data_IF_669749303175
#
_entry.id   IF_669749303175
#
_cell.length_a   1.000
_cell.length_b   1.000
_cell.length_c   1.000
_cell.angle_alpha   90.00
_cell.angle_beta   90.00
_cell.angle_gamma   90.00
#
_symmetry.space_group_name_H-M   'P 1'
#
loop_
_entity.id
_entity.type
_entity.pdbx_description
1 polymer ?
#
# COMPACT_ATOMS: atom_id res chain seq x y z
N UNK A 1 50.55 0.23 34.78
CA UNK A 1 49.74 -0.70 34.92
C UNK A 1 48.51 -0.15 35.90
N UNK A 2 47.34 0.04 35.42
CA UNK A 2 45.79 0.37 36.10
C UNK A 2 44.76 0.28 35.39
N UNK A 3 44.00 -0.17 35.89
CA UNK A 3 43.35 -0.86 35.84
C UNK A 3 41.76 -0.89 34.74
N UNK A 4 41.22 -2.03 34.19
CA UNK A 4 39.85 -2.31 33.72
C UNK A 4 38.81 -1.65 34.17
N UNK A 5 38.04 -0.81 33.62
CA UNK A 5 36.56 -0.87 33.70
C UNK A 5 35.44 -1.26 32.82
N UNK A 6 35.03 -2.42 32.90
CA UNK A 6 33.72 -2.37 31.80
C UNK A 6 32.68 -1.73 32.24
N UNK A 7 32.37 -0.91 31.46
CA UNK A 7 31.14 0.16 31.17
C UNK A 7 30.26 -1.29 30.03
N UNK A 8 29.29 -1.76 30.34
CA UNK A 8 28.31 -2.47 29.44
C UNK A 8 26.93 -1.08 29.46
N UNK A 9 26.54 -0.98 28.65
CA UNK A 9 25.79 0.21 28.26
C UNK A 9 24.27 -0.61 28.26
N UNK A 10 23.47 -1.38 28.53
CA UNK A 10 21.91 -1.60 28.46
C UNK A 10 21.55 -1.60 27.07
N UNK A 11 21.32 -2.01 25.74
CA UNK A 11 19.83 -2.25 25.55
C UNK A 11 19.35 -0.35 25.19
N UNK A 12 19.64 -0.32 23.59
CA UNK A 12 19.04 0.76 23.28
C UNK A 12 18.15 -0.04 21.58
N UNK A 13 17.44 -0.91 22.05
CA UNK A 13 16.11 -1.13 20.56
C UNK A 13 15.71 -0.53 20.18
N UNK A 14 16.27 0.48 19.09
CA UNK A 14 15.69 1.95 18.63
C UNK A 14 15.52 1.71 17.30
N UNK A 15 14.55 0.85 16.91
CA UNK A 15 13.49 1.07 15.57
C UNK A 15 14.11 1.75 14.14
N UNK A 16 14.52 0.83 13.49
CA UNK A 16 14.96 1.10 12.05
C UNK A 16 13.47 0.08 11.35
N UNK A 17 12.59 0.41 11.74
CA UNK A 17 11.24 -0.33 10.94
C UNK A 17 10.98 1.52 10.60
N UNK A 18 11.30 1.39 8.71
CA UNK A 18 10.73 2.69 8.16
C UNK A 18 11.64 3.36 7.00
N UNK A 19 12.36 2.26 6.32
CA UNK A 19 13.54 2.52 5.33
C UNK A 19 13.54 1.15 4.66
N UNK A 20 12.40 0.39 4.05
CA UNK A 20 12.21 -0.69 3.66
C UNK A 20 11.44 -0.82 2.36
N UNK A 21 11.44 0.67 1.69
CA UNK A 21 11.28 0.99 0.03
C UNK A 21 12.08 1.49 -0.70
N UNK A 22 13.48 1.77 -0.11
CA UNK A 22 14.35 2.45 -1.18
C UNK A 22 15.51 1.56 -1.97
N UNK A 23 15.05 0.95 -2.79
CA UNK A 23 16.81 0.76 -3.30
C UNK A 23 16.72 -1.13 -3.57
N UNK A 24 15.82 -1.51 -4.78
CA UNK A 24 15.91 -2.85 -5.50
C UNK A 24 16.19 -2.32 -6.94
N UNK A 25 17.41 -1.95 -7.26
CA UNK A 25 17.84 -2.43 -8.44
C UNK A 25 17.36 -1.97 -9.63
N UNK A 26 18.64 -0.84 -10.25
CA UNK A 26 18.07 -0.87 -11.67
C UNK A 26 18.52 -2.18 -12.40
N UNK A 27 17.17 -2.78 -12.84
CA UNK A 27 16.76 -3.08 -13.83
C UNK A 27 16.59 -2.87 -15.17
N UNK A 28 16.84 -2.42 -16.23
CA UNK A 28 16.31 -1.98 -18.10
C UNK A 28 15.85 -3.57 -18.24
N UNK A 29 14.81 -3.84 -17.54
CA UNK A 29 13.65 -5.31 -17.85
C UNK A 29 12.94 -4.24 -18.63
N UNK A 30 12.30 -4.35 -19.20
CA UNK A 30 10.66 -3.70 -19.68
C UNK A 30 9.94 -4.46 -18.09
N UNK A 31 9.83 -4.02 -17.44
CA UNK A 31 8.98 -4.43 -16.37
C UNK A 31 7.33 -4.20 -16.98
N UNK A 32 7.26 -5.73 -16.71
CA UNK A 32 5.35 -5.93 -17.41
C UNK A 32 4.61 -5.26 -15.70
N UNK A 33 3.83 -4.07 -16.77
CA UNK A 33 3.18 -3.84 -15.49
C UNK A 33 2.53 -4.77 -14.35
N UNK A 34 2.87 -4.67 -13.29
CA UNK A 34 2.31 -6.06 -12.80
C UNK A 34 0.73 -5.56 -12.24
N UNK A 35 0.15 -6.04 -12.67
CA UNK A 35 -1.83 -6.17 -12.36
C UNK A 35 -1.42 -6.08 -10.78
N UNK A 36 -1.70 -5.38 -10.21
CA UNK A 36 -2.12 -5.53 -8.59
C UNK A 36 -3.51 -4.95 -8.10
N UNK A 37 -3.77 -5.59 -7.02
CA UNK A 37 -5.64 -5.39 -6.71
C UNK A 37 -5.41 -4.83 -5.21
N UNK A 38 -6.19 -3.61 -5.56
CA UNK A 38 -6.23 -2.39 -4.25
C UNK A 38 -7.28 -2.65 -3.79
N UNK A 39 -8.41 -2.21 -2.47
CA UNK A 39 -9.29 -1.99 -1.88
C UNK A 39 -9.48 -1.05 -1.49
N UNK A 40 -10.70 -0.72 -1.82
CA UNK A 40 -10.93 1.28 -1.77
C UNK A 40 -11.88 1.53 -1.13
N UNK A 41 -11.63 2.56 0.07
CA UNK A 41 -12.60 3.03 0.63
C UNK A 41 -13.39 3.89 0.28
N UNK A 42 -13.18 4.66 -0.65
CA UNK A 42 -14.33 6.00 -1.28
C UNK A 42 -13.68 6.20 -2.25
N UNK A 43 -14.49 6.59 -2.92
CA UNK A 43 -14.43 7.33 -4.99
C UNK A 43 -14.93 8.68 -4.93
N UNK A 44 -13.86 9.35 -5.99
CA UNK A 44 -14.24 11.04 -6.72
C UNK A 44 -14.77 10.50 -8.03
N UNK A 45 -15.22 11.70 -8.59
CA UNK A 45 -15.75 12.05 -9.93
C UNK A 45 -14.41 10.90 -10.87
N UNK A 46 -13.04 11.23 -10.40
CA UNK A 46 -11.78 10.88 -10.96
C UNK A 46 -11.01 9.75 -10.48
N UNK A 47 -11.00 9.34 -9.18
CA UNK A 47 -10.56 8.22 -8.64
C UNK A 47 -11.52 7.49 -7.70
N UNK A 48 -10.42 6.64 -7.48
CA UNK A 48 -10.56 5.67 -6.28
C UNK A 48 -9.44 5.73 -4.92
N UNK A 49 -9.93 6.41 -4.08
CA UNK A 49 -8.80 6.24 -2.93
C UNK A 49 -8.93 4.67 -2.48
N UNK A 50 -7.63 4.13 -2.35
CA UNK A 50 -7.27 3.26 -1.43
C UNK A 50 -6.62 2.92 -0.29
N UNK A 51 -7.16 1.95 0.25
CA UNK A 51 -6.79 1.59 1.75
C UNK A 51 -6.10 0.11 1.71
N UNK A 52 -5.17 0.07 2.81
CA UNK A 52 -4.67 -1.27 3.04
C UNK A 52 -5.83 -2.18 3.82
N UNK A 53 -6.90 -1.63 4.46
CA UNK A 53 -7.95 -2.89 5.38
C UNK A 53 -8.94 -3.31 4.00
N UNK A 54 -9.33 -4.19 4.33
CA UNK A 54 -10.53 -4.73 3.43
C UNK A 54 -11.67 -4.56 4.11
N UNK A 55 -12.72 -4.17 2.99
CA UNK A 55 -14.11 -3.98 3.20
C UNK A 55 -14.71 -5.45 3.53
N UNK A 56 -14.86 -5.44 4.97
CA UNK A 56 -15.98 -6.93 5.33
C UNK A 56 -17.43 -6.83 4.53
N UNK A 57 -17.94 -5.85 3.92
CA UNK A 57 -19.07 -6.55 2.72
C UNK A 57 -18.56 -6.39 1.43
N UNK A 58 -17.58 -6.28 1.00
CA UNK A 58 -17.01 -6.58 -0.74
C UNK A 58 -17.32 -7.69 -1.23
N UNK A 59 -18.17 -7.73 -2.04
CA UNK A 59 -18.85 -8.63 -3.10
C UNK A 59 -20.12 -8.84 -2.35
N UNK A 60 -20.55 -8.63 -2.01
CA UNK A 60 -21.92 -8.69 -1.08
C UNK A 60 -22.73 -7.54 -2.06
N UNK A 61 -23.00 -6.37 -2.51
CA UNK A 61 -23.38 -5.97 -3.50
C UNK A 61 -23.02 -4.87 -4.84
N UNK A 62 -23.55 -3.87 -5.43
CA UNK A 62 -22.99 -3.77 -7.22
C UNK A 62 -23.25 -2.12 -6.82
N UNK A 63 -23.62 -1.37 -5.60
CA UNK A 63 -23.54 0.11 -5.73
C UNK A 63 -22.35 1.02 -5.04
N UNK A 64 -21.46 0.22 -4.49
CA UNK A 64 -20.25 0.94 -4.44
C UNK A 64 -19.20 0.38 -4.54
N UNK A 65 -18.01 0.97 -5.26
CA UNK A 65 -16.69 -0.21 -5.42
C UNK A 65 -15.83 -0.59 -4.17
N UNK A 66 -16.02 -1.52 -4.13
CA UNK A 66 -14.74 -1.87 -2.91
C UNK A 66 -13.45 -2.60 -3.19
N UNK A 67 -13.18 -2.76 -4.60
CA UNK A 67 -12.02 -3.62 -5.21
C UNK A 67 -11.52 -3.07 -6.63
N UNK A 68 -10.65 -2.89 -6.88
CA UNK A 68 -9.85 -2.52 -7.94
C UNK A 68 -8.87 -3.15 -8.62
N UNK A 69 -8.13 -3.08 -9.72
CA UNK A 69 -6.92 -3.90 -10.51
C UNK A 69 -6.53 -2.61 -10.70
N UNK A 70 -5.33 -2.57 -10.82
CA UNK A 70 -4.84 -1.55 -11.39
C UNK A 70 -2.97 -1.84 -11.35
N UNK A 71 -2.89 -1.40 -12.84
CA UNK A 71 -1.14 -1.83 -12.90
C UNK A 71 -0.48 -0.01 -12.54
N UNK A 72 -1.08 0.69 -11.95
CA UNK A 72 -0.82 2.58 -11.44
C UNK A 72 -0.30 1.88 -10.19
N UNK A 73 0.61 2.54 -9.90
CA UNK A 73 1.13 2.68 -8.43
C UNK A 73 -0.42 4.12 -7.71
N UNK A 74 -0.56 3.98 -6.04
CA UNK A 74 -1.15 5.27 -5.45
C UNK A 74 -0.45 6.04 -5.56
N UNK A 75 -1.15 7.28 -6.01
CA UNK A 75 -0.24 8.51 -5.71
C UNK A 75 -0.14 8.75 -4.18
N UNK A 76 0.85 9.84 -3.92
CA UNK A 76 0.96 10.54 -2.38
C UNK A 76 -0.12 10.28 -1.53
N UNK A 77 -1.58 10.67 -2.00
CA UNK A 77 -2.44 10.62 -1.11
C UNK A 77 -3.44 9.34 -1.44
N UNK A 78 -2.96 7.85 -1.86
CA UNK A 78 -3.48 6.74 -1.60
C UNK A 78 -4.49 6.67 -2.87
N UNK A 79 -4.43 7.88 -3.90
CA UNK A 79 -5.50 7.95 -5.17
C UNK A 79 -4.99 6.78 -6.28
N UNK A 80 -6.01 5.95 -6.84
CA UNK A 80 -5.77 5.85 -8.86
C UNK A 80 -7.08 6.65 -9.01
N UNK A 81 -6.40 6.56 -10.40
CA UNK A 81 -7.23 7.63 -11.37
C UNK A 81 -8.07 6.27 -11.81
N UNK A 82 -9.80 6.29 -11.86
CA UNK A 82 -10.55 6.14 -12.35
C UNK A 82 -10.10 5.23 -14.17
N UNK A 83 -9.58 5.63 -15.38
CA UNK A 83 -9.30 5.51 -15.84
C UNK A 83 -8.12 4.43 -16.12
N UNK A 84 -7.06 4.22 -14.93
CA UNK A 84 -5.85 3.11 -14.60
C UNK A 84 -6.38 2.26 -13.89
N UNK A 85 -7.67 1.95 -13.50
CA UNK A 85 -8.08 1.62 -13.06
C UNK A 85 -9.52 0.48 -13.30
N UNK A 86 -9.45 -0.97 -12.97
CA UNK A 86 -11.20 -1.82 -13.04
C UNK A 86 -11.45 -1.95 -11.93
N UNK A 87 -12.81 -1.88 -11.95
CA UNK A 87 -13.50 -2.40 -10.35
C UNK A 87 -13.72 -3.26 -10.59
N UNK A 88 -13.51 -4.49 -9.74
CA UNK A 88 -13.79 -5.87 -9.53
C UNK A 88 -14.68 -6.38 -8.90
N UNK A 89 -15.10 -5.59 -7.56
CA UNK A 89 -16.13 -6.01 -6.80
C UNK A 89 -16.26 -4.48 -5.87
N UNK A 90 -17.52 -4.64 -6.11
CA UNK A 90 -18.87 -3.78 -5.24
C UNK A 90 -19.09 -4.44 -3.85
N UNK A 91 -19.50 -3.22 -3.39
CA UNK A 91 -20.55 -3.45 -2.17
C UNK A 91 -21.81 -2.61 -1.88
N UNK A 92 -22.71 -2.97 -0.94
CA UNK A 92 -24.35 -2.11 -0.84
C UNK A 92 -24.08 -1.13 -0.70
N UNK A 93 -24.29 -0.10 -1.39
CA UNK A 93 -24.80 1.40 -0.19
C UNK A 93 -25.81 1.34 0.83
N UNK A 94 -25.22 1.48 1.95
CA UNK A 94 -25.74 1.26 2.90
C UNK A 94 -26.68 3.11 3.32
#
# INVERSE_FOLDING_TARGET
MKTRKFIFPVLAAMIAVGAAFATSEKATGKSKPVLATFNVDSEDATSYHVTSVQDPDCGNGNDVTCKISSTATPDANNRILKTQATATDWRSAD
#
